data_IF_989922323344
#
_entry.id   IF_989922323344
#
_cell.length_a   1.000
_cell.length_b   1.000
_cell.length_c   1.000
_cell.angle_alpha   90.00
_cell.angle_beta   90.00
_cell.angle_gamma   90.00
#
_symmetry.space_group_name_H-M   'P 1'
#
loop_
_entity.id
_entity.type
_entity.pdbx_description
1 polymer ?
#
# COMPACT_ATOMS: atom_id res chain seq x y z
N UNK A 1 34.93 24.05 2.44
CA UNK A 1 33.93 22.52 3.10
C UNK A 1 33.19 23.48 4.13
N UNK A 2 32.13 23.23 4.59
CA UNK A 2 31.81 23.90 6.11
C UNK A 2 31.99 22.91 7.06
N UNK A 3 32.65 23.49 7.95
CA UNK A 3 32.97 22.74 9.37
C UNK A 3 31.74 22.57 10.02
N UNK A 4 32.13 20.71 10.78
CA UNK A 4 30.70 20.60 11.49
C UNK A 4 30.12 21.38 12.42
N UNK A 5 31.17 22.41 13.07
CA UNK A 5 30.42 23.34 13.71
C UNK A 5 29.26 24.14 12.79
N UNK A 6 29.05 24.53 11.81
CA UNK A 6 28.67 25.13 11.09
C UNK A 6 27.02 24.16 10.62
N UNK A 7 27.26 23.18 10.56
CA UNK A 7 26.15 21.50 10.58
C UNK A 7 25.22 21.78 11.86
N UNK A 8 26.14 21.66 12.92
CA UNK A 8 25.22 21.98 14.47
C UNK A 8 24.86 23.48 14.36
N UNK A 9 25.38 24.38 13.89
CA UNK A 9 24.73 25.27 14.67
C UNK A 9 23.37 25.72 13.38
N UNK A 10 23.19 25.41 12.57
CA UNK A 10 22.00 24.90 11.53
C UNK A 10 20.65 24.12 12.39
N UNK A 11 21.45 22.73 12.94
CA UNK A 11 20.45 21.64 13.55
C UNK A 11 20.04 22.21 14.37
N UNK A 12 20.64 23.20 15.57
CA UNK A 12 20.27 24.21 16.70
C UNK A 12 19.15 24.91 16.12
N UNK A 13 19.27 25.46 14.50
CA UNK A 13 18.51 26.65 14.17
C UNK A 13 16.77 25.98 13.86
N UNK A 14 17.33 24.74 13.02
CA UNK A 14 16.12 23.98 12.60
C UNK A 14 15.75 22.68 13.69
N UNK A 15 15.03 23.52 14.96
CA UNK A 15 14.75 22.83 15.74
C UNK A 15 13.52 21.62 14.96
N UNK A 16 14.09 20.29 15.12
CA UNK A 16 13.29 19.56 14.14
C UNK A 16 11.80 19.24 14.77
N UNK A 17 11.00 19.98 14.12
CA UNK A 17 9.57 20.09 14.11
C UNK A 17 9.26 18.18 13.41
N UNK A 18 9.11 17.13 14.02
CA UNK A 18 8.98 15.96 13.41
C UNK A 18 7.28 16.02 13.89
N UNK A 19 6.39 15.70 12.89
CA UNK A 19 4.62 15.79 12.83
C UNK A 19 4.95 13.57 12.56
N UNK A 20 3.87 13.28 13.47
CA UNK A 20 3.85 11.66 13.34
C UNK A 20 1.93 11.87 12.81
N UNK A 21 2.04 10.98 12.10
CA UNK A 21 0.93 10.76 11.37
C UNK A 21 0.18 9.59 12.03
N UNK A 22 -1.31 9.71 12.70
CA UNK A 22 -1.67 8.26 12.85
C UNK A 22 -2.34 7.82 12.13
N UNK A 23 -2.29 6.68 11.36
CA UNK A 23 -3.35 6.43 10.23
C UNK A 23 -4.59 5.56 11.31
N UNK A 24 -5.84 5.58 10.28
CA UNK A 24 -7.13 5.04 10.72
C UNK A 24 -6.29 3.47 9.91
N UNK A 25 -7.51 2.44 10.66
CA UNK A 25 -7.49 1.10 10.09
C UNK A 25 -7.18 1.39 8.23
N UNK A 26 -8.22 1.95 7.63
CA UNK A 26 -8.81 2.10 6.27
C UNK A 26 -7.46 2.77 5.56
N UNK A 27 -6.56 3.91 6.07
CA UNK A 27 -5.35 4.36 5.60
C UNK A 27 -4.28 3.20 5.84
N UNK A 28 -4.15 2.62 6.73
CA UNK A 28 -2.99 1.38 6.45
C UNK A 28 -3.40 0.60 5.72
N UNK A 29 -5.08 -0.25 5.60
CA UNK A 29 -5.33 -0.80 4.60
C UNK A 29 -4.76 -0.05 3.36
N UNK A 30 -5.37 0.88 2.89
CA UNK A 30 -5.49 1.30 1.32
C UNK A 30 -3.67 1.37 1.13
N UNK A 31 -2.68 1.92 1.72
CA UNK A 31 -1.22 1.71 1.89
C UNK A 31 -1.13 0.41 1.65
N UNK A 32 -1.54 -0.66 2.39
CA UNK A 32 -0.85 -1.77 2.19
C UNK A 32 -1.13 -2.82 0.86
N UNK A 33 -3.12 -2.54 0.28
CA UNK A 33 -3.09 -2.90 -1.30
C UNK A 33 -1.79 -2.49 -1.81
N UNK A 34 -1.85 -0.89 -2.35
CA UNK A 34 -1.58 0.24 -2.80
C UNK A 34 0.41 -0.25 -3.05
N UNK A 35 1.06 -0.37 -1.65
CA UNK A 35 2.52 -0.95 -1.83
C UNK A 35 2.42 -2.52 -2.12
N UNK A 36 1.62 -3.62 -1.42
CA UNK A 36 1.56 -4.65 -2.34
C UNK A 36 1.60 -5.42 -3.00
N UNK A 37 0.31 -4.69 -4.19
CA UNK A 37 0.11 -5.32 -5.10
C UNK A 37 1.22 -4.39 -6.30
N UNK A 38 1.70 -3.61 -6.00
CA UNK A 38 3.15 -2.84 -6.85
C UNK A 38 4.32 -4.03 -6.74
N UNK A 39 4.47 -4.81 -5.54
CA UNK A 39 5.79 -5.93 -5.04
C UNK A 39 5.81 -7.04 -6.24
N UNK A 40 6.71 -7.43 -6.18
CA UNK A 40 6.61 -8.65 -6.87
C UNK A 40 5.99 -9.97 -5.62
N UNK A 41 5.56 -9.31 -4.63
CA UNK A 41 5.23 -10.59 -3.26
C UNK A 41 3.63 -10.78 -3.85
N UNK A 42 3.10 -9.79 -4.25
CA UNK A 42 1.76 -9.86 -4.49
C UNK A 42 0.44 -9.38 -3.18
N UNK A 43 -0.22 -8.83 -3.07
CA UNK A 43 -0.95 -8.51 -2.18
C UNK A 43 -1.66 -9.91 -1.01
N UNK A 44 -2.01 -10.03 -0.19
CA UNK A 44 -2.25 -11.05 0.57
C UNK A 44 -3.42 -10.97 1.68
N UNK A 45 -4.51 -11.73 0.99
CA UNK A 45 -5.56 -11.42 1.38
C UNK A 45 -5.66 -12.05 2.97
N UNK A 46 -4.76 -13.19 3.56
CA UNK A 46 -4.40 -13.94 4.35
C UNK A 46 -3.76 -12.41 5.69
N UNK A 47 -2.99 -11.73 4.97
CA UNK A 47 -2.78 -10.40 6.03
C UNK A 47 -3.73 -9.38 6.15
N UNK A 48 -4.31 -9.28 5.19
CA UNK A 48 -5.52 -8.20 5.00
C UNK A 48 -6.86 -8.58 5.99
N UNK A 49 -6.81 -10.11 5.95
CA UNK A 49 -7.97 -10.30 7.32
C UNK A 49 -7.39 -10.21 8.64
N UNK A 50 -6.13 -10.77 8.64
CA UNK A 50 -5.56 -10.57 9.75
C UNK A 50 -5.26 -9.13 10.61
N UNK A 51 -5.15 -8.51 9.57
CA UNK A 51 -4.32 -6.92 10.35
C UNK A 51 -5.44 -5.87 10.11
N UNK A 52 -6.53 -5.94 9.24
CA UNK A 52 -7.62 -4.76 9.08
C UNK A 52 -9.06 -5.90 9.08
N UNK A 53 -9.29 -6.96 9.30
CA UNK A 53 -10.86 -7.73 9.70
C UNK A 53 -11.14 -8.31 8.48
N UNK A 54 -12.07 -8.88 8.73
CA UNK A 54 -12.80 -9.84 7.87
C UNK A 54 -13.65 -9.36 6.76
N UNK A 55 -14.51 -7.45 6.93
CA UNK A 55 -14.95 -6.43 6.08
C UNK A 55 -13.67 -6.42 5.03
N UNK A 56 -12.27 -5.86 5.28
CA UNK A 56 -11.57 -5.36 3.94
C UNK A 56 -11.09 -6.46 3.35
N UNK A 57 -10.92 -7.62 3.73
CA UNK A 57 -10.85 -8.60 3.10
C UNK A 57 -11.47 -9.52 2.17
N UNK A 58 -12.84 -9.12 2.65
CA UNK A 58 -14.41 -9.21 1.67
C UNK A 58 -14.44 -8.49 0.79
N UNK A 59 -14.32 -7.27 1.04
CA UNK A 59 -14.17 -5.61 0.09
C UNK A 59 -13.10 -6.09 -0.97
N UNK A 60 -12.11 -6.47 -0.44
CA UNK A 60 -10.95 -6.45 -1.24
C UNK A 60 -10.56 -8.07 -2.73
N UNK A 61 -11.33 -8.79 -2.03
CA UNK A 61 -11.79 -9.97 -2.82
C UNK A 61 -12.76 -9.64 -3.96
N UNK A 62 -13.84 -9.13 -3.34
CA UNK A 62 -15.11 -8.82 -4.26
C UNK A 62 -15.32 -7.93 -5.25
N UNK A 63 -13.85 -6.67 -4.86
CA UNK A 63 -13.73 -5.81 -5.43
C UNK A 63 -12.47 -6.32 -6.70
N UNK A 64 -12.02 -7.68 -6.52
CA UNK A 64 -11.10 -8.12 -7.65
C UNK A 64 -11.35 -8.95 -8.36
N UNK A 65 -12.83 -9.48 -8.31
CA UNK A 65 -13.18 -10.63 -9.06
C UNK A 65 -13.49 -9.72 -10.76
N UNK A 66 -13.64 -8.47 -11.21
CA UNK A 66 -13.68 -8.16 -12.32
C UNK A 66 -12.73 -7.91 -12.98
N UNK A 67 -11.11 -7.22 -11.94
CA UNK A 67 -10.04 -7.43 -12.58
C UNK A 67 -9.66 -8.70 -12.69
N UNK A 68 -9.77 -9.90 -11.98
CA UNK A 68 -9.38 -11.46 -12.13
C UNK A 68 -10.34 -11.51 -13.67
N UNK A 69 -11.35 -11.16 -13.76
CA UNK A 69 -12.35 -11.95 -15.19
C UNK A 69 -11.72 -11.22 -16.04
N UNK A 70 -11.12 -9.91 -16.32
CA UNK A 70 -10.43 -9.23 -17.42
C UNK A 70 -8.86 -9.19 -17.38
N UNK A 71 -8.12 -10.61 -16.68
CA UNK A 71 -6.65 -10.86 -16.54
C UNK A 71 -6.07 -9.71 -15.95
N UNK A 72 -6.65 -8.92 -15.52
CA UNK A 72 -5.48 -7.79 -14.82
C UNK A 72 -5.05 -7.76 -13.49
N UNK A 73 -5.89 -8.64 -12.57
CA UNK A 73 -5.01 -9.56 -11.27
C UNK A 73 -5.40 -11.33 -11.93
N UNK A 74 -4.43 -11.78 -11.13
CA UNK A 74 -4.78 -13.10 -10.94
C UNK A 74 -4.54 -13.58 -9.42
N UNK A 75 -4.92 -14.48 -8.89
CA UNK A 75 -5.00 -15.30 -7.94
C UNK A 75 -3.93 -16.39 -7.87
N UNK A 76 -2.95 -16.60 -7.11
CA UNK A 76 -2.13 -17.30 -6.57
C UNK A 76 -2.14 -18.10 -5.29
N UNK A 77 -2.69 -18.96 -4.68
CA UNK A 77 -2.46 -19.55 -3.47
C UNK A 77 -3.52 -18.42 -2.45
N UNK A 78 -3.00 -17.56 -1.86
CA UNK A 78 -3.79 -16.83 -0.93
C UNK A 78 -3.65 -15.63 -1.25
N UNK A 79 -3.04 -15.04 -2.52
CA UNK A 79 -2.08 -13.61 -2.60
C UNK A 79 -2.78 -13.59 -4.31
N UNK A 80 -3.01 -12.12 -4.12
CA UNK A 80 -3.13 -11.23 -5.98
C UNK A 80 -2.14 -10.64 -5.88
N UNK A 81 -2.28 -11.23 -8.07
CA UNK A 81 -0.99 -10.39 -8.75
C UNK A 81 -1.35 -9.36 -9.52
N UNK A 82 -0.66 -8.76 -9.84
CA UNK A 82 -1.22 -7.65 -11.32
C UNK A 82 -0.16 -8.57 -12.44
N UNK A 83 -0.78 -8.45 -13.55
CA UNK A 83 -0.34 -9.24 -14.22
C UNK A 83 0.50 -8.27 -15.38
N UNK A 84 0.83 -8.57 -16.16
CA UNK A 84 1.86 -7.72 -17.17
C UNK A 84 0.58 -6.88 -17.83
N UNK A 85 -0.51 -6.78 -18.40
CA UNK A 85 -1.68 -6.17 -18.45
C UNK A 85 -2.02 -5.46 -17.37
N UNK A 86 -2.47 -5.61 -16.27
CA UNK A 86 -2.82 -4.74 -14.73
C UNK A 86 -1.48 -3.97 -14.64
N UNK A 87 -0.34 -3.99 -14.50
CA UNK A 87 1.13 -3.05 -14.34
C UNK A 87 1.03 -1.91 -14.79
N UNK A 88 0.36 -2.00 -15.85
CA UNK A 88 -0.09 -0.64 -16.34
C UNK A 88 -0.98 0.07 -16.01
N UNK A 89 -2.15 0.14 -15.06
CA UNK A 89 -3.18 0.44 -14.46
C UNK A 89 -3.07 0.29 -12.86
N UNK A 90 -1.59 -0.22 -12.44
CA UNK A 90 -1.86 -1.00 -11.06
C UNK A 90 -2.28 0.68 -10.34
N UNK A 91 -2.13 1.93 -9.99
CA UNK A 91 -2.87 3.35 -9.64
C UNK A 91 -3.74 2.95 -9.23
N UNK A 92 -4.70 2.47 -10.47
CA UNK A 92 -6.14 3.11 -10.96
C UNK A 92 -6.52 1.49 -10.33
N UNK A 93 -5.46 0.41 -10.68
CA UNK A 93 -6.49 -0.72 -9.87
C UNK A 93 -6.34 -0.71 -8.34
N UNK A 94 -5.40 -0.09 -7.83
CA UNK A 94 -5.61 -0.43 -6.11
C UNK A 94 -6.47 0.89 -5.98
N UNK A 95 -6.63 2.04 -6.55
CA UNK A 95 -7.79 3.34 -5.98
C UNK A 95 -8.84 2.65 -5.42
N UNK A 96 -9.46 1.96 -6.97
CA UNK A 96 -10.39 1.24 -7.01
C UNK A 96 -10.83 0.14 -5.69
N UNK A 97 -9.80 -0.49 -5.02
CA UNK A 97 -9.82 -1.46 -4.32
C UNK A 97 -9.76 -0.78 -2.82
N UNK A 98 -9.57 0.66 -2.29
CA UNK A 98 -9.61 1.25 -1.74
C UNK A 98 -11.33 1.51 -0.71
N UNK A 99 -11.18 1.55 0.81
CA UNK A 99 -11.95 1.80 1.44
C UNK A 99 -12.39 3.31 1.62
#
# INVERSE_FOLDING_TARGET
MPSMKAWLDLAEYYDESFEEEVLTVDQRYNEYVMTSLRTIWGCDIAVVRQEFGEKHATHLLEGSDHYIADNSLIFKGSRLFLTNKGKLFADGIASDLFV
#
